data_IF_144210646462
#
_entry.id   IF_144210646462
#
_cell.length_a   1.000
_cell.length_b   1.000
_cell.length_c   1.000
_cell.angle_alpha   90.00
_cell.angle_beta   90.00
_cell.angle_gamma   90.00
#
_symmetry.space_group_name_H-M   'P 1'
#
loop_
_entity.id
_entity.type
_entity.pdbx_description
1 polymer ?
#
# COMPACT_ATOMS: atom_id res chain seq x y z
N UNK A 1 2.91 -3.88 12.55
CA UNK A 1 1.62 -3.22 13.40
C UNK A 1 0.47 -4.46 13.56
N UNK A 2 -1.14 -3.97 13.60
CA UNK A 2 -2.16 -4.56 13.63
C UNK A 2 -2.23 -6.03 12.20
N UNK A 3 -2.49 -5.26 11.43
CA UNK A 3 -2.56 -5.54 9.84
C UNK A 3 -1.66 -5.84 9.06
N UNK A 4 -0.58 -5.31 9.12
CA UNK A 4 0.69 -5.73 7.77
C UNK A 4 0.62 -4.47 7.50
N UNK A 5 -0.35 -3.61 6.71
CA UNK A 5 0.01 -2.36 6.05
C UNK A 5 0.93 -1.64 6.49
N UNK A 6 0.82 -1.19 7.56
CA UNK A 6 1.98 0.12 8.04
C UNK A 6 3.30 -0.55 7.76
N UNK A 7 3.71 -1.52 8.54
CA UNK A 7 4.80 -2.81 7.95
C UNK A 7 5.34 -2.84 6.43
N UNK A 8 4.52 -3.04 5.71
CA UNK A 8 4.52 -3.20 4.25
C UNK A 8 5.28 -1.66 3.61
N UNK A 9 4.82 -0.70 4.65
CA UNK A 9 5.13 0.84 3.78
C UNK A 9 6.89 1.14 4.74
N UNK A 10 6.79 0.66 5.68
CA UNK A 10 8.08 1.00 6.41
C UNK A 10 9.55 0.16 6.05
N UNK A 11 8.63 -1.31 5.19
CA UNK A 11 9.45 -1.93 4.54
C UNK A 11 10.39 -1.64 3.28
N UNK A 12 9.48 -1.36 2.51
CA UNK A 12 9.97 -0.56 1.52
C UNK A 12 10.38 0.97 1.57
N UNK A 13 10.05 1.61 2.48
CA UNK A 13 10.87 2.92 2.89
C UNK A 13 12.15 2.35 3.26
N UNK A 14 12.58 1.59 4.65
CA UNK A 14 13.75 1.31 4.83
C UNK A 14 14.63 0.28 3.72
N UNK A 15 14.19 -0.35 2.67
CA UNK A 15 14.80 -0.66 2.03
C UNK A 15 15.27 0.06 0.80
N UNK A 16 14.81 1.28 0.29
CA UNK A 16 14.96 2.30 -0.05
C UNK A 16 16.10 3.09 0.46
N UNK A 17 15.94 3.01 1.89
CA UNK A 17 17.33 3.89 2.83
C UNK A 17 18.46 3.04 2.38
N UNK A 18 18.78 1.73 1.64
CA UNK A 18 19.74 1.10 2.05
C UNK A 18 19.70 -0.19 3.13
N UNK A 19 18.42 -0.59 3.48
CA UNK A 19 18.72 -1.90 4.46
C UNK A 19 18.47 -2.66 3.86
N UNK A 20 19.22 -3.90 3.81
CA UNK A 20 18.92 -5.13 2.88
C UNK A 20 18.55 -6.07 3.58
N UNK A 21 18.13 -6.42 4.76
CA UNK A 21 16.99 -7.84 5.31
C UNK A 21 16.06 -7.06 6.34
N UNK A 22 15.16 -6.73 5.71
CA UNK A 22 13.82 -6.29 6.23
C UNK A 22 13.14 -6.94 5.67
N UNK A 23 11.95 -7.14 6.96
CA UNK A 23 11.07 -8.06 6.47
C UNK A 23 9.35 -7.26 7.35
N UNK A 24 8.75 -7.77 6.42
CA UNK A 24 7.46 -7.32 7.24
C UNK A 24 6.06 -8.78 7.58
N UNK A 25 6.01 -8.78 8.68
CA UNK A 25 5.10 -10.17 9.31
C UNK A 25 3.95 -10.45 8.47
N UNK A 26 3.99 -11.37 7.86
CA UNK A 26 2.44 -11.53 6.96
C UNK A 26 1.83 -12.66 8.06
N UNK A 27 0.66 -12.70 7.57
CA UNK A 27 -0.38 -13.31 8.03
C UNK A 27 -1.27 -12.63 8.96
N UNK A 28 -1.61 -11.56 8.79
CA UNK A 28 -2.27 -10.53 9.36
C UNK A 28 -1.78 -9.60 10.71
N UNK A 29 -0.28 -10.03 10.57
CA UNK A 29 0.86 -9.06 11.42
C UNK A 29 0.40 -9.69 12.77
N UNK A 30 0.51 -8.67 14.26
CA UNK A 30 -0.12 -8.57 14.85
C UNK A 30 -1.41 -9.22 15.37
N UNK A 31 -2.41 -8.91 14.52
CA UNK A 31 -4.16 -9.55 14.96
C UNK A 31 -3.43 -11.21 14.55
N UNK A 32 -2.75 -11.48 13.28
CA UNK A 32 -2.68 -13.01 12.86
C UNK A 32 -1.84 -13.53 14.14
N UNK A 33 -1.11 -13.05 14.90
CA UNK A 33 0.06 -13.34 16.15
C UNK A 33 -1.10 -13.81 17.41
N UNK A 34 -2.14 -12.93 17.47
CA UNK A 34 -2.54 -13.24 18.64
C UNK A 34 -3.73 -14.16 18.13
N UNK A 35 -4.29 -14.34 16.61
CA UNK A 35 -5.20 -15.15 16.58
C UNK A 35 -4.49 -16.94 16.40
N UNK A 36 -3.38 -16.57 16.37
CA UNK A 36 -2.81 -17.99 16.64
C UNK A 36 -2.06 -18.40 17.92
N UNK A 37 -2.46 -17.70 18.74
CA UNK A 37 -2.40 -17.56 20.24
C UNK A 37 -0.82 -18.13 21.06
N UNK A 38 -0.08 -17.25 19.86
CA UNK A 38 1.22 -16.99 20.24
C UNK A 38 1.54 -15.61 21.27
N UNK A 39 2.47 -15.81 22.62
CA UNK A 39 2.17 -14.94 23.64
C UNK A 39 2.88 -13.59 23.47
N UNK A 40 1.87 -12.54 24.15
CA UNK A 40 1.98 -11.23 24.25
C UNK A 40 2.90 -10.67 25.61
N UNK A 41 3.11 -9.40 25.34
CA UNK A 41 3.65 -8.51 26.24
C UNK A 41 3.12 -7.59 26.66
N UNK A 42 2.67 -7.26 28.02
CA UNK A 42 1.86 -5.91 28.39
C UNK A 42 2.01 -4.53 28.96
N UNK A 43 1.69 -3.54 28.82
CA UNK A 43 2.77 -2.53 28.27
C UNK A 43 3.21 -1.80 27.36
N UNK A 44 4.28 -0.44 27.78
CA UNK A 44 5.08 -0.17 26.72
C UNK A 44 6.38 -1.45 26.84
N UNK A 45 7.11 -1.72 25.61
CA UNK A 45 8.30 -1.98 25.49
C UNK A 45 9.09 -1.06 26.10
N UNK A 46 10.34 -2.05 26.91
CA UNK A 46 11.99 -0.97 27.53
C UNK A 46 11.91 0.14 26.60
N UNK A 47 12.46 1.15 26.99
CA UNK A 47 13.30 1.86 25.95
C UNK A 47 14.31 1.18 25.42
N UNK A 48 14.37 1.52 24.39
CA UNK A 48 15.76 1.05 23.60
C UNK A 48 16.45 1.10 23.94
N UNK A 49 17.99 0.31 24.28
CA UNK A 49 19.40 0.55 24.80
C UNK A 49 19.68 0.58 23.31
N UNK A 50 20.72 2.41 23.67
CA UNK A 50 20.73 2.98 22.15
C UNK A 50 21.36 2.39 20.98
N UNK A 51 20.14 1.70 19.71
CA UNK A 51 20.16 1.31 19.04
C UNK A 51 21.42 1.69 17.81
N UNK A 52 22.12 2.45 18.61
CA UNK A 52 23.21 3.47 17.22
C UNK A 52 22.18 3.97 16.22
N UNK A 53 21.07 4.63 16.12
CA UNK A 53 20.36 5.08 15.20
C UNK A 53 21.27 6.60 15.51
N UNK A 54 21.55 6.72 13.86
CA UNK A 54 21.85 8.17 13.30
C UNK A 54 20.68 8.94 13.83
N UNK A 55 21.30 10.19 14.41
CA UNK A 55 19.75 11.54 14.42
C UNK A 55 19.21 11.48 13.12
N UNK A 56 18.60 11.78 13.09
CA UNK A 56 17.27 12.21 11.76
C UNK A 56 17.62 14.10 11.36
N UNK A 57 17.45 13.85 10.21
CA UNK A 57 17.71 15.25 9.59
C UNK A 57 16.75 16.02 10.47
N UNK A 58 17.00 17.32 10.75
CA UNK A 58 16.25 17.98 11.66
C UNK A 58 15.15 18.53 10.97
N UNK A 59 15.34 18.74 9.51
CA UNK A 59 14.29 19.12 8.57
C UNK A 59 13.46 18.31 7.78
N UNK A 60 14.19 16.94 7.75
CA UNK A 60 13.53 15.50 7.42
C UNK A 60 12.48 15.42 8.42
N UNK A 61 12.57 15.25 9.84
CA UNK A 61 11.95 14.95 11.22
C UNK A 61 10.82 15.99 11.28
N UNK A 62 10.73 17.09 10.93
CA UNK A 62 9.96 18.15 10.54
C UNK A 62 8.76 17.75 10.07
N UNK A 63 9.37 17.94 8.85
CA UNK A 63 8.57 17.10 7.21
C UNK A 63 7.53 16.71 7.63
N UNK A 64 8.24 15.15 8.37
CA UNK A 64 7.30 13.83 8.47
C UNK A 64 6.44 13.97 9.49
N UNK A 65 7.01 14.89 10.56
CA UNK A 65 6.29 15.27 11.80
C UNK A 65 4.97 15.82 11.34
N UNK A 66 4.91 16.87 10.40
CA UNK A 66 4.47 17.69 9.84
C UNK A 66 3.35 16.72 9.02
N UNK A 67 3.29 16.02 8.03
CA UNK A 67 3.13 15.02 7.53
C UNK A 67 1.93 13.60 8.13
N UNK A 68 2.34 13.69 9.55
CA UNK A 68 1.52 12.76 10.32
C UNK A 68 0.94 13.32 10.88
N UNK A 69 1.04 14.60 11.01
CA UNK A 69 0.01 15.52 11.76
C UNK A 69 -1.18 15.65 11.10
N UNK A 70 -0.79 15.33 9.82
CA UNK A 70 -1.90 16.49 8.89
C UNK A 70 -2.28 15.16 7.87
N UNK A 71 -2.29 14.20 8.16
CA UNK A 71 -2.80 13.11 7.11
C UNK A 71 -4.40 13.52 6.79
N UNK A 72 -4.41 13.13 5.28
CA UNK A 72 -5.30 13.26 4.80
C UNK A 72 -6.81 12.30 5.69
N UNK A 73 -7.86 12.67 5.62
CA UNK A 73 -9.17 11.68 5.45
C UNK A 73 -8.88 10.34 4.50
N UNK A 74 -8.91 8.90 4.91
CA UNK A 74 -9.11 7.82 3.96
C UNK A 74 -7.51 7.93 3.54
N UNK A 75 -6.59 8.35 3.74
CA UNK A 75 -5.20 8.55 3.54
C UNK A 75 -4.41 6.83 3.95
N UNK A 76 -3.84 6.56 2.71
CA UNK A 76 -3.12 5.51 2.79
C UNK A 76 -3.97 4.20 1.84
N UNK A 77 -4.56 3.89 2.17
CA UNK A 77 -5.95 2.83 2.17
C UNK A 77 -7.35 3.16 2.00
N UNK A 78 -8.40 2.38 1.30
CA UNK A 78 -9.59 2.20 0.88
C UNK A 78 -10.21 0.79 1.20
N UNK A 79 -11.36 0.52 1.90
CA UNK A 79 -11.85 -0.67 1.19
C UNK A 79 -12.85 -0.68 0.45
N UNK A 80 -13.31 -2.27 0.01
CA UNK A 80 -13.91 -2.42 -1.35
C UNK A 80 -15.39 -1.62 -1.26
N UNK A 81 -16.17 -1.06 -0.16
CA UNK A 81 -16.86 -0.51 -0.16
C UNK A 81 -17.06 0.76 -1.02
N UNK A 82 -15.87 1.52 0.14
CA UNK A 82 -15.56 2.91 -0.51
C UNK A 82 -15.01 2.96 -1.68
N UNK A 83 -14.28 1.95 -2.79
CA UNK A 83 -13.74 1.77 -3.81
C UNK A 83 -15.11 1.82 -4.68
N UNK A 84 -16.39 0.85 -4.67
CA UNK A 84 -17.22 0.47 -5.08
C UNK A 84 -18.07 1.74 -5.34
N UNK A 85 -18.24 2.74 -4.46
CA UNK A 85 -18.65 4.08 -3.92
C UNK A 85 -18.03 4.66 -5.41
N UNK A 86 -16.46 5.04 -4.52
CA UNK A 86 -15.91 6.36 -5.21
C UNK A 86 -15.81 6.04 -7.20
N UNK A 87 -15.81 4.91 -7.19
CA UNK A 87 -16.33 4.38 -8.65
C UNK A 87 -17.19 4.82 -9.43
N UNK A 88 -18.71 4.86 -8.60
CA UNK A 88 -19.76 5.10 -9.18
C UNK A 88 -20.02 6.92 -9.14
N UNK A 89 -19.73 7.44 -8.24
CA UNK A 89 -19.38 8.70 -8.02
C UNK A 89 -18.19 9.95 -8.54
N UNK A 90 -17.28 8.88 -9.11
CA UNK A 90 -16.07 9.43 -9.58
C UNK A 90 -15.13 8.90 -10.65
N UNK A 91 -15.84 9.31 -12.15
CA UNK A 91 -15.09 8.67 -13.13
C UNK A 91 -13.85 8.94 -14.29
N UNK A 92 -13.48 10.16 -13.14
CA UNK A 92 -11.91 10.16 -12.89
C UNK A 92 -11.38 9.35 -12.05
N UNK A 93 -11.15 8.71 -11.44
CA UNK A 93 -10.83 7.63 -10.66
C UNK A 93 -9.91 6.81 -11.49
N UNK A 94 -8.88 6.70 -11.16
CA UNK A 94 -7.76 5.86 -12.05
C UNK A 94 -7.35 4.70 -10.89
N UNK A 95 -7.92 3.19 -11.50
CA UNK A 95 -7.34 2.14 -11.47
C UNK A 95 -6.03 1.81 -11.89
N UNK A 96 -5.30 1.24 -10.72
CA UNK A 96 -3.65 0.70 -11.26
C UNK A 96 -3.55 -0.45 -10.97
N UNK A 97 -3.39 -1.36 -11.82
CA UNK A 97 -3.22 -3.20 -11.25
C UNK A 97 -1.78 -3.61 -11.29
N UNK A 98 -1.31 -3.48 -10.51
CA UNK A 98 0.45 -3.96 -10.33
C UNK A 98 0.50 -5.46 -9.92
N UNK A 99 -0.89 -6.35 -9.93
CA UNK A 99 -0.33 -7.75 -10.29
C UNK A 99 0.41 -8.13 -11.45
N UNK A 100 0.89 -9.16 -11.51
CA UNK A 100 1.36 -10.29 -12.58
C UNK A 100 0.48 -10.33 -13.93
N UNK A 101 0.99 -10.56 -15.01
CA UNK A 101 0.35 -10.84 -16.38
C UNK A 101 -0.54 -12.05 -16.22
N UNK A 102 0.27 -12.82 -15.36
CA UNK A 102 -0.48 -14.38 -15.54
C UNK A 102 -1.73 -14.41 -14.64
N UNK A 103 -1.57 -13.31 -12.93
CA UNK A 103 -2.66 -13.36 -12.44
C UNK A 103 -3.97 -12.42 -13.04
N UNK A 104 -3.33 -11.63 -14.18
CA UNK A 104 -4.57 -11.08 -14.67
C UNK A 104 -5.34 -11.72 -16.06
N UNK A 105 -4.34 -12.55 -16.32
CA UNK A 105 -4.78 -13.29 -17.89
C UNK A 105 -5.63 -14.46 -17.15
N UNK A 106 -5.30 -15.07 -15.90
CA UNK A 106 -6.14 -16.15 -15.36
C UNK A 106 -7.41 -16.16 -14.94
N UNK A 107 -7.35 -14.59 -13.79
CA UNK A 107 -8.53 -14.45 -12.96
C UNK A 107 -9.17 -13.04 -13.04
N UNK A 108 -9.16 -12.66 -14.49
CA UNK A 108 -9.35 -11.29 -14.82
C UNK A 108 -8.85 -10.17 -13.98
N UNK A 109 -9.71 -8.96 -14.44
CA UNK A 109 -9.18 -7.12 -13.79
C UNK A 109 -10.52 -6.51 -13.46
N UNK A 110 -10.20 -5.67 -12.44
CA UNK A 110 -11.08 -4.51 -12.32
C UNK A 110 -11.39 -3.73 -13.22
N UNK A 111 -13.05 -3.68 -14.08
CA UNK A 111 -12.72 -3.34 -14.90
C UNK A 111 -12.68 -1.32 -14.98
N UNK A 112 -11.82 -0.84 -16.50
CA UNK A 112 -11.48 0.31 -16.48
C UNK A 112 -9.98 0.61 -15.45
N UNK A 113 -9.32 -0.64 -14.92
CA UNK A 113 -8.07 -0.56 -14.55
C UNK A 113 -6.54 -0.62 -15.54
N UNK A 114 -6.11 0.36 -15.59
CA UNK A 114 -4.36 0.25 -16.24
C UNK A 114 -3.84 -0.65 -15.62
N UNK A 115 -3.35 -1.39 -16.11
CA UNK A 115 -2.41 -2.43 -15.73
C UNK A 115 -0.77 -2.31 -15.74
N UNK A 116 -0.17 -2.27 -15.07
CA UNK A 116 1.56 -2.00 -14.84
C UNK A 116 1.86 -2.59 -13.69
N UNK A 117 2.53 -3.71 -14.40
CA UNK A 117 3.34 -4.64 -13.38
C UNK A 117 4.07 -4.21 -12.43
N UNK A 118 4.45 -4.49 -11.43
CA UNK A 118 4.88 -3.80 -10.21
C UNK A 118 6.57 -4.34 -10.87
N UNK A 119 6.94 -5.43 -10.54
CA UNK A 119 8.20 -5.82 -11.31
C UNK A 119 8.68 -4.53 -12.64
N UNK A 120 7.97 -4.25 -13.18
CA UNK A 120 8.14 -2.99 -14.57
C UNK A 120 7.51 -1.78 -14.27
N UNK A 121 7.07 -1.68 -13.03
CA UNK A 121 6.47 -0.13 -12.83
C UNK A 121 7.47 0.91 -12.87
N UNK A 122 8.76 1.03 -12.24
CA UNK A 122 9.55 1.88 -12.30
C UNK A 122 10.27 2.33 -14.35
N UNK A 123 10.47 1.32 -15.00
CA UNK A 123 10.23 1.15 -16.53
C UNK A 123 9.16 1.61 -17.42
N UNK A 124 8.13 1.57 -16.53
CA UNK A 124 6.86 1.83 -17.35
C UNK A 124 6.38 3.27 -16.67
N UNK A 125 7.55 4.13 -16.51
CA UNK A 125 7.25 5.50 -15.95
C UNK A 125 6.28 6.23 -16.92
N UNK A 126 6.37 6.01 -17.93
CA UNK A 126 5.92 6.78 -18.77
C UNK A 126 4.08 6.75 -19.04
N UNK A 127 3.53 5.35 -18.28
CA UNK A 127 2.54 4.65 -18.81
C UNK A 127 2.04 5.49 -17.53
N UNK A 128 2.57 5.91 -16.44
CA UNK A 128 1.72 6.87 -15.24
C UNK A 128 0.42 7.56 -15.46
N UNK A 129 -0.26 7.33 -14.89
CA UNK A 129 -1.42 8.11 -14.34
C UNK A 129 -0.41 10.12 -14.01
N UNK A 130 -1.40 10.79 -14.59
CA UNK A 130 -0.72 11.93 -13.74
C UNK A 130 -1.15 12.24 -12.96
N UNK A 131 0.47 12.86 -12.50
CA UNK A 131 0.79 13.14 -10.37
C UNK A 131 -0.79 13.60 -9.83
N UNK A 132 -1.70 15.00 -10.56
CA UNK A 132 -2.47 15.16 -9.87
C UNK A 132 -3.84 14.25 -9.85
N UNK A 133 -3.67 13.61 -10.51
CA UNK A 133 -4.85 12.20 -10.12
C UNK A 133 -5.33 11.66 -9.56
N UNK A 134 -6.37 11.25 -9.10
CA UNK A 134 -6.90 10.21 -7.96
C UNK A 134 -6.96 9.05 -8.22
N UNK A 135 -5.49 8.48 -7.61
CA UNK A 135 -5.37 6.94 -7.90
C UNK A 135 -5.57 5.82 -7.15
N UNK A 136 -5.86 4.73 -7.35
CA UNK A 136 -6.37 3.66 -6.53
C UNK A 136 -5.36 2.94 -6.76
N UNK A 137 -4.33 2.30 -6.50
CA UNK A 137 -2.99 1.18 -6.86
C UNK A 137 -4.22 -0.36 -5.90
N UNK A 138 -4.38 -1.41 -7.01
CA UNK A 138 -4.05 -2.86 -6.42
C UNK A 138 -3.35 -3.56 -6.69
N UNK A 139 -2.81 -4.83 -5.88
CA UNK A 139 -2.75 -6.64 -6.78
C UNK A 139 -3.68 -7.26 -5.85
N UNK A 140 -3.02 -8.55 -5.79
CA UNK A 140 -3.62 -9.86 -5.57
C UNK A 140 -4.45 -9.66 -3.85
N UNK A 141 -3.26 -9.03 -3.27
CA UNK A 141 -3.61 -9.13 -1.46
C UNK A 141 -3.08 -7.66 -0.96
N UNK A 142 -3.73 -6.65 -2.22
CA UNK A 142 -3.02 -5.54 -1.41
C UNK A 142 -1.38 -5.31 -1.03
N UNK A 143 -0.53 -6.05 -0.92
CA UNK A 143 0.89 -5.50 -0.33
C UNK A 143 1.67 -5.16 -1.57
N UNK A 144 1.58 -5.32 -2.57
CA UNK A 144 2.53 -4.76 -4.30
C UNK A 144 1.42 -3.54 -4.21
N UNK A 145 0.11 -3.50 -4.33
CA UNK A 145 -0.24 -2.19 -4.36
C UNK A 145 0.57 -1.13 -3.25
N UNK A 146 0.75 -1.37 -2.24
CA UNK A 146 1.49 -0.53 -1.12
C UNK A 146 2.48 -0.03 -1.88
N UNK A 147 3.29 -0.99 -2.22
CA UNK A 147 4.85 -0.54 -2.59
C UNK A 147 4.40 0.47 -4.00
N UNK A 148 3.79 0.36 -5.18
CA UNK A 148 3.15 0.81 -5.69
C UNK A 148 3.05 2.46 -5.55
N UNK A 149 2.04 2.24 -4.50
CA UNK A 149 1.26 3.96 -3.64
C UNK A 149 2.51 4.22 -2.95
N UNK A 150 3.62 3.38 -2.37
CA UNK A 150 4.71 4.12 -2.09
C UNK A 150 5.68 4.82 -2.92
N UNK A 151 5.96 4.39 -4.13
CA UNK A 151 6.90 4.75 -4.82
C UNK A 151 6.42 6.35 -5.85
N UNK A 152 4.74 6.01 -5.83
CA UNK A 152 4.26 7.26 -6.73
C UNK A 152 4.09 8.37 -5.87
N UNK A 153 3.83 7.97 -4.43
CA UNK A 153 4.48 9.13 -3.57
C UNK A 153 5.62 9.76 -3.26
N UNK A 154 7.05 8.98 -3.45
CA UNK A 154 8.50 9.51 -3.39
C UNK A 154 8.38 10.26 -4.98
N UNK A 155 7.78 10.27 -5.69
CA UNK A 155 7.49 10.79 -6.73
C UNK A 155 6.85 12.32 -6.84
N UNK A 156 6.09 12.31 -5.65
CA UNK A 156 5.44 13.89 -5.66
C UNK A 156 3.90 13.66 -6.10
N UNK A 157 3.37 12.43 -6.11
CA UNK A 157 2.32 11.85 -5.96
C UNK A 157 1.30 12.54 -4.89
N UNK A 158 0.16 13.09 -4.97
CA UNK A 158 -0.49 13.72 -3.42
C UNK A 158 -1.29 12.75 -3.40
N UNK A 159 -2.24 12.22 -4.37
CA UNK A 159 -3.55 11.53 -4.18
C UNK A 159 -3.42 10.31 -4.54
N UNK A 160 -2.62 9.22 -3.62
CA UNK A 160 -2.43 8.04 -4.24
C UNK A 160 -3.05 7.00 -3.30
N UNK A 161 -3.94 6.21 -3.22
CA UNK A 161 -4.28 5.10 -2.19
C UNK A 161 -4.32 3.54 -2.92
N UNK A 162 -4.43 2.73 -1.84
CA UNK A 162 -4.40 1.32 -2.04
C UNK A 162 -5.67 0.77 -1.75
N UNK A 163 -6.18 -0.39 -2.39
CA UNK A 163 -7.12 -1.02 -2.03
C UNK A 163 -7.40 -1.95 -1.26
N UNK A 164 -7.29 -2.02 0.09
CA UNK A 164 -7.31 -3.09 0.97
C UNK A 164 -7.64 -4.36 0.89
N UNK A 165 -6.87 -5.24 0.86
CA UNK A 165 -7.04 -6.83 0.88
C UNK A 165 -7.01 -7.07 -0.57
N UNK A 166 -6.83 -6.23 -1.69
CA UNK A 166 -6.44 -6.06 -3.21
C UNK A 166 -7.39 -6.66 -3.99
N UNK A 167 -7.31 -7.08 -5.10
CA UNK A 167 -8.45 -8.09 -6.10
C UNK A 167 -9.10 -8.89 -5.39
N UNK A 168 -8.44 -9.95 -4.71
CA UNK A 168 -8.86 -11.22 -3.51
C UNK A 168 -10.39 -10.30 -2.99
N UNK A 169 -10.02 -9.47 -2.17
CA UNK A 169 -11.10 -8.88 -1.52
C UNK A 169 -12.37 -7.68 -2.45
N UNK A 170 -11.47 -7.72 -3.84
CA UNK A 170 -13.48 -7.52 -4.63
C UNK A 170 -13.97 -8.69 -5.27
N UNK A 171 -13.15 -9.39 -5.16
CA UNK A 171 -14.12 -10.97 -5.65
C UNK A 171 -14.44 -11.37 -4.52
N UNK A 172 -14.04 -11.84 -3.49
CA UNK A 172 -14.79 -12.31 -1.94
C UNK A 172 -16.09 -11.33 -1.85
N UNK A 173 -16.09 -9.71 -1.84
CA UNK A 173 -17.15 -9.34 -2.19
C UNK A 173 -18.46 -9.57 -3.07
N UNK A 174 -18.08 -10.68 -3.83
CA UNK A 174 -19.02 -10.80 -5.23
C UNK A 174 -19.21 -9.59 -6.17
N UNK A 175 -18.22 -8.39 -6.66
CA UNK A 175 -17.83 -7.58 -7.19
C UNK A 175 -18.13 -7.94 -8.81
N UNK A 176 -18.68 -7.29 -9.22
CA UNK A 176 -17.88 -7.53 -11.27
C UNK A 176 -16.53 -7.58 -11.73
N UNK A 177 -16.15 -8.77 -12.31
CA UNK A 177 -14.75 -9.51 -13.18
C UNK A 177 -14.75 -8.96 -14.18
N UNK A 178 -14.15 -8.20 -14.78
CA UNK A 178 -13.57 -8.03 -16.43
C UNK A 178 -12.67 -9.12 -16.35
N UNK A 179 -13.14 -9.43 -17.90
CA UNK A 179 -12.20 -10.65 -18.71
C UNK A 179 -12.29 -9.89 -19.94
N UNK A 180 -11.20 -10.33 -20.49
CA UNK A 180 -10.76 -10.64 -22.03
C UNK A 180 -11.89 -11.50 -23.14
#
# INVERSE_FOLDING_TARGET
CGSGWRATIAMTALGALGWTDVRSLVGGSFGGWVEAGYPVAEGMPPEPEALNAAEPDPALAATISDMLANLPEGWGVLTVEDLTSELAENPDLVLVDVRRSEEVEENGYIEGAVFIPLEEFISMKGEWPASDANIVTYCAAGHRGLIAMTILRSYGYTNVRNLKGGFGAWVDAGNPVATD
#
